data_IF_055385412237
#
_entry.id   IF_055385412237
#
_cell.length_a   1.000
_cell.length_b   1.000
_cell.length_c   1.000
_cell.angle_alpha   90.00
_cell.angle_beta   90.00
_cell.angle_gamma   90.00
#
_symmetry.space_group_name_H-M   'P 1'
#
loop_
_entity.id
_entity.type
_entity.pdbx_description
1 polymer ?
#
# COMPACT_ATOMS: atom_id res chain seq x y z
N UNK A 1 53.29 -6.19 -50.36
CA UNK A 1 53.40 -5.04 -49.75
C UNK A 1 51.95 -3.96 -50.46
N UNK A 2 51.02 -4.16 -51.06
CA UNK A 2 49.99 -3.81 -51.26
C UNK A 2 48.73 -4.35 -50.35
N UNK A 3 48.98 -5.90 -49.86
CA UNK A 3 47.62 -6.07 -48.69
C UNK A 3 47.96 -4.90 -47.50
N UNK A 4 49.34 -5.19 -46.66
CA UNK A 4 49.37 -3.80 -45.40
C UNK A 4 49.35 -2.23 -45.91
N UNK A 5 49.12 -1.98 -46.87
CA UNK A 5 48.87 -0.54 -47.50
C UNK A 5 47.43 -0.34 -46.95
N UNK A 6 46.71 -1.52 -47.69
CA UNK A 6 44.57 -1.69 -47.27
C UNK A 6 44.55 -2.01 -45.95
N UNK A 7 45.11 -2.65 -45.51
CA UNK A 7 45.06 -2.98 -43.96
C UNK A 7 44.96 -1.60 -43.06
N UNK A 8 46.33 -0.72 -43.39
CA UNK A 8 46.50 0.48 -42.55
C UNK A 8 45.60 1.55 -43.14
N UNK A 9 44.87 1.50 -44.49
CA UNK A 9 44.02 2.51 -45.01
C UNK A 9 42.39 2.29 -43.86
N UNK A 10 42.06 0.87 -43.93
CA UNK A 10 40.65 0.43 -43.30
C UNK A 10 41.11 0.54 -41.59
N UNK A 11 42.20 0.73 -41.30
CA UNK A 11 42.17 0.94 -39.36
C UNK A 11 42.01 2.51 -39.22
N UNK A 12 42.66 3.14 -40.36
CA UNK A 12 42.61 4.40 -40.13
C UNK A 12 41.24 5.00 -40.41
N UNK A 13 40.66 4.56 -41.59
CA UNK A 13 39.44 4.81 -41.66
C UNK A 13 38.04 4.53 -40.26
N UNK A 14 38.40 3.57 -40.20
CA UNK A 14 37.40 2.64 -38.58
C UNK A 14 37.88 3.57 -37.17
N UNK A 15 38.76 4.08 -37.52
CA UNK A 15 39.13 4.83 -36.20
C UNK A 15 38.57 6.22 -36.38
N UNK A 16 38.90 6.89 -37.86
CA UNK A 16 38.27 8.17 -38.17
C UNK A 16 36.44 8.05 -37.82
N UNK A 17 35.93 6.94 -38.38
CA UNK A 17 34.67 6.85 -38.20
C UNK A 17 34.18 6.72 -36.17
N UNK A 18 34.81 5.91 -36.09
CA UNK A 18 34.69 5.39 -34.26
C UNK A 18 34.56 7.26 -33.52
N UNK A 19 36.04 8.34 -34.07
CA UNK A 19 36.11 9.20 -33.42
C UNK A 19 34.92 10.47 -33.78
N UNK A 20 34.40 10.18 -34.94
CA UNK A 20 33.63 10.68 -35.28
C UNK A 20 31.82 10.59 -34.60
N UNK A 21 31.95 9.50 -34.70
CA UNK A 21 30.98 8.97 -34.21
C UNK A 21 31.09 9.38 -32.20
N UNK A 22 31.79 9.09 -31.62
CA UNK A 22 32.32 9.70 -30.36
C UNK A 22 31.85 11.31 -30.18
N UNK A 23 32.36 11.69 -31.05
CA UNK A 23 32.12 13.00 -30.97
C UNK A 23 30.65 13.97 -31.26
N UNK A 24 30.14 13.12 -31.95
CA UNK A 24 28.65 12.92 -32.33
C UNK A 24 27.96 12.59 -30.72
N UNK A 25 28.22 11.79 -30.02
CA UNK A 25 27.59 11.04 -29.13
C UNK A 25 27.69 11.85 -28.19
N UNK A 26 29.18 12.91 -27.65
CA UNK A 26 29.28 13.53 -26.70
C UNK A 26 28.68 15.03 -26.87
N UNK A 27 28.66 15.26 -27.87
CA UNK A 27 28.03 16.64 -28.96
C UNK A 27 26.95 16.72 -28.64
N UNK A 28 26.28 15.63 -29.27
CA UNK A 28 24.63 15.81 -29.53
C UNK A 28 23.70 14.79 -28.34
N UNK A 29 24.39 14.59 -27.38
CA UNK A 29 23.58 14.09 -26.11
C UNK A 29 22.97 15.11 -25.31
N UNK A 30 21.48 14.65 -25.67
CA UNK A 30 20.30 15.76 -25.49
C UNK A 30 20.58 16.41 -24.05
N UNK A 31 21.75 17.27 -23.24
CA UNK A 31 21.49 17.43 -22.09
C UNK A 31 20.14 17.51 -21.29
N UNK A 32 20.22 17.21 -20.10
CA UNK A 32 18.75 16.98 -19.29
C UNK A 32 18.80 18.38 -18.93
N UNK A 33 17.70 19.49 -19.49
CA UNK A 33 17.39 20.39 -19.32
C UNK A 33 17.36 20.86 -17.92
N UNK A 34 17.99 21.41 -17.10
CA UNK A 34 17.98 21.47 -15.82
C UNK A 34 16.91 22.94 -15.76
N UNK A 35 15.45 22.25 -15.44
CA UNK A 35 14.58 23.36 -15.04
C UNK A 35 14.95 23.87 -14.06
N UNK A 36 15.15 24.65 -13.14
CA UNK A 36 15.78 25.70 -11.94
C UNK A 36 14.22 24.81 -11.31
N UNK A 37 14.38 24.65 -10.15
CA UNK A 37 13.44 24.29 -9.37
C UNK A 37 12.73 25.91 -8.71
N UNK A 38 11.50 25.58 -8.72
CA UNK A 38 11.11 26.94 -8.58
C UNK A 38 11.35 27.62 -7.04
N UNK A 39 12.46 28.54 -6.81
CA UNK A 39 12.92 28.71 -5.53
C UNK A 39 11.96 29.02 -4.49
N UNK A 40 11.46 28.16 -3.24
CA UNK A 40 10.38 28.49 -2.22
C UNK A 40 10.75 29.79 -1.44
N UNK A 41 10.98 30.67 -1.89
CA UNK A 41 11.24 31.95 -0.99
C UNK A 41 10.00 31.81 -0.13
N UNK A 42 9.72 31.63 0.93
CA UNK A 42 8.67 32.14 2.09
C UNK A 42 8.45 33.64 2.31
N UNK A 43 6.98 34.03 1.54
CA UNK A 43 6.72 35.28 2.02
C UNK A 43 5.46 35.29 3.42
N UNK A 44 5.49 35.85 3.92
CA UNK A 44 5.01 37.04 5.06
C UNK A 44 3.65 37.22 4.66
N UNK A 45 2.31 36.56 4.30
CA UNK A 45 1.09 37.76 3.82
C UNK A 45 0.40 37.58 5.41
N UNK A 46 -0.63 39.12 5.08
CA UNK A 46 -1.49 38.97 5.98
C UNK A 46 -2.89 39.31 5.32
N UNK A 47 -3.49 37.99 5.20
CA UNK A 47 -5.00 37.36 4.68
C UNK A 47 -6.06 37.75 5.81
N UNK A 48 -7.26 38.75 5.58
CA UNK A 48 -8.28 38.73 6.11
C UNK A 48 -8.08 38.57 7.71
N UNK A 49 -6.81 39.80 7.92
CA UNK A 49 -6.55 39.36 9.69
C UNK A 49 -5.64 38.11 10.27
N UNK A 50 -5.16 37.37 9.41
CA UNK A 50 -4.40 36.15 9.80
C UNK A 50 -3.04 36.51 9.31
N UNK A 51 -1.72 35.77 9.58
CA UNK A 51 -1.09 35.76 9.46
C UNK A 51 -0.97 34.51 8.65
N UNK A 52 -0.18 34.02 7.49
CA UNK A 52 0.52 32.86 6.40
C UNK A 52 1.45 33.03 5.86
N UNK A 53 2.48 31.72 5.87
CA UNK A 53 3.83 32.05 5.46
C UNK A 53 3.32 31.15 4.11
N UNK A 54 3.05 32.40 2.94
CA UNK A 54 2.85 31.66 1.80
C UNK A 54 4.40 31.28 1.10
N UNK A 55 4.82 30.36 0.26
CA UNK A 55 5.51 30.35 -0.87
C UNK A 55 5.62 30.70 -2.05
N UNK A 56 6.30 31.77 -3.39
CA UNK A 56 5.95 32.24 -4.69
C UNK A 56 5.95 31.26 -5.36
N UNK A 57 5.23 30.04 -4.72
CA UNK A 57 4.85 28.52 -5.40
C UNK A 57 3.82 28.50 -5.97
N UNK A 58 3.40 28.24 -7.26
CA UNK A 58 1.34 28.06 -7.49
C UNK A 58 1.14 26.75 -6.43
N UNK A 59 1.85 25.78 -6.78
CA UNK A 59 1.28 24.80 -5.35
C UNK A 59 2.48 24.23 -4.65
N UNK A 60 1.98 23.43 -3.47
CA UNK A 60 3.14 23.00 -2.13
C UNK A 60 2.56 21.19 -2.79
N UNK A 61 3.35 20.65 -2.18
CA UNK A 61 3.42 18.87 -2.34
C UNK A 61 4.39 18.51 -1.01
N UNK A 62 3.74 17.51 -0.70
CA UNK A 62 4.50 16.66 0.09
C UNK A 62 4.68 15.36 0.04
N UNK A 63 5.83 14.71 -0.17
CA UNK A 63 6.46 13.58 -0.63
C UNK A 63 6.15 12.90 0.80
N UNK A 64 5.73 12.40 0.70
CA UNK A 64 5.37 10.79 2.15
C UNK A 64 6.13 10.16 2.25
N UNK A 65 6.40 9.32 1.12
CA UNK A 65 6.81 7.81 1.11
C UNK A 65 7.34 7.76 -0.36
N UNK A 66 8.56 6.83 -0.03
CA UNK A 66 9.23 6.14 -1.48
C UNK A 66 9.31 4.83 -1.51
N UNK A 67 8.77 4.45 -2.40
CA UNK A 67 9.07 2.80 -2.43
C UNK A 67 9.79 2.50 -3.72
N UNK A 68 10.28 1.20 -3.45
CA UNK A 68 11.21 0.32 -4.91
C UNK A 68 9.90 -0.69 -5.44
N UNK A 69 9.13 -0.75 -4.86
CA UNK A 69 8.08 -1.83 -4.91
C UNK A 69 7.18 -0.69 -5.87
N UNK A 70 6.17 -0.79 -6.95
CA UNK A 70 4.76 -0.37 -7.47
C UNK A 70 3.88 -1.11 -6.52
N UNK A 71 3.76 -2.43 -5.96
CA UNK A 71 2.82 -2.61 -5.65
C UNK A 71 2.54 -2.05 -4.20
N UNK A 72 3.16 -1.98 -3.42
CA UNK A 72 3.41 -1.76 -1.91
C UNK A 72 3.00 0.14 -2.53
N UNK A 73 3.37 0.82 -3.24
CA UNK A 73 3.65 2.10 -3.18
C UNK A 73 1.94 2.33 -3.84
N UNK A 74 1.40 1.35 -4.68
CA UNK A 74 -0.15 1.31 -4.82
C UNK A 74 -0.84 1.30 -3.35
N UNK A 75 -0.79 0.33 -2.95
CA UNK A 75 -1.43 -0.08 -1.36
C UNK A 75 -1.52 1.02 -0.70
N UNK A 76 -0.10 1.75 -0.52
CA UNK A 76 -0.16 3.10 -0.04
C UNK A 76 -0.87 4.23 -0.09
N UNK A 77 -0.86 4.21 -1.04
CA UNK A 77 -1.02 5.21 -1.79
C UNK A 77 -3.02 4.97 -1.62
N UNK A 78 -3.51 4.11 -1.91
CA UNK A 78 -4.81 3.99 -1.79
C UNK A 78 -5.33 3.96 -0.16
N UNK A 79 -4.85 3.55 0.38
CA UNK A 79 -4.87 3.85 1.70
C UNK A 79 -4.91 5.14 2.40
N UNK A 80 -3.72 5.78 2.11
CA UNK A 80 -3.63 7.50 2.38
C UNK A 80 -4.80 8.10 1.85
N UNK A 81 -5.44 7.76 0.72
CA UNK A 81 -6.81 8.47 -0.45
C UNK A 81 -7.75 7.95 -0.07
N UNK A 82 -7.98 6.81 0.69
CA UNK A 82 -9.85 6.42 1.61
C UNK A 82 -9.51 6.99 2.51
N UNK A 83 -8.12 7.53 3.92
CA UNK A 83 -8.82 8.53 5.05
C UNK A 83 -9.21 9.56 4.67
N UNK A 84 -9.16 9.98 4.00
CA UNK A 84 -9.58 11.77 3.60
C UNK A 84 -8.85 12.57 4.98
N UNK A 85 -7.95 12.65 4.25
CA UNK A 85 -6.64 13.68 5.47
C UNK A 85 -6.77 14.89 5.13
N UNK A 86 -7.42 15.58 6.74
CA UNK A 86 -7.34 17.03 6.70
C UNK A 86 -5.94 17.53 6.30
N UNK A 87 -6.34 19.02 5.59
CA UNK A 87 -5.53 19.67 5.22
C UNK A 87 -4.56 19.00 3.71
N UNK A 88 -5.02 18.07 3.40
CA UNK A 88 -4.40 17.48 2.07
C UNK A 88 -5.41 17.34 1.18
N UNK A 89 -5.47 18.36 -0.15
CA UNK A 89 -6.24 18.60 -1.25
C UNK A 89 -6.24 16.93 -1.82
N UNK A 90 -4.90 17.13 -2.41
CA UNK A 90 -5.22 15.18 -2.78
C UNK A 90 -4.15 14.48 -2.72
N UNK A 91 -4.01 13.06 -2.88
CA UNK A 91 -3.04 12.05 -3.11
C UNK A 91 -2.76 11.84 -4.17
N UNK A 92 -1.24 11.74 -4.38
CA UNK A 92 -0.73 11.20 -5.68
C UNK A 92 0.48 10.16 -5.46
N UNK A 93 0.17 9.54 -6.85
CA UNK A 93 1.27 8.50 -7.28
C UNK A 93 2.03 8.93 -8.23
N UNK A 94 3.29 8.55 -8.06
CA UNK A 94 3.92 9.04 -9.22
C UNK A 94 5.40 8.55 -9.11
N UNK A 95 6.02 8.78 -10.39
CA UNK A 95 7.47 7.71 -10.80
C UNK A 95 8.40 9.27 -10.97
N UNK A 96 9.62 9.57 -10.37
CA UNK A 96 10.33 10.24 -10.72
C UNK A 96 10.68 9.74 -12.15
N UNK A 97 11.32 11.12 -13.49
CA UNK A 97 11.64 10.92 -14.45
C UNK A 97 12.89 10.54 -14.83
N UNK A 98 13.58 9.83 -13.85
CA UNK A 98 14.78 9.06 -14.13
C UNK A 98 14.68 7.66 -14.77
N UNK A 99 15.98 7.93 -15.82
CA UNK A 99 15.51 6.40 -16.78
C UNK A 99 16.29 5.30 -15.89
N UNK A 100 16.56 5.66 -14.80
CA UNK A 100 17.59 4.49 -13.97
C UNK A 100 16.83 3.31 -13.86
N UNK A 101 18.06 2.11 -13.44
CA UNK A 101 17.25 0.38 -13.08
C UNK A 101 16.73 0.93 -11.18
N UNK A 102 16.84 1.87 -11.03
CA UNK A 102 16.50 2.18 -9.89
C UNK A 102 14.78 3.30 -9.55
N UNK A 103 14.06 2.21 -10.09
CA UNK A 103 12.87 3.36 -10.32
C UNK A 103 12.15 2.67 -9.32
N UNK A 104 11.99 3.70 -8.51
CA UNK A 104 11.15 4.51 -7.36
C UNK A 104 9.55 4.99 -7.50
N UNK A 105 8.75 4.79 -6.97
CA UNK A 105 7.79 4.96 -6.23
C UNK A 105 7.23 6.19 -5.28
N UNK A 106 6.58 7.26 -5.65
CA UNK A 106 6.75 7.99 -4.59
C UNK A 106 5.42 8.77 -4.30
N UNK A 107 4.72 8.36 -3.07
CA UNK A 107 3.46 8.80 -2.63
C UNK A 107 3.16 10.22 -1.53
N UNK A 108 2.38 11.31 -2.62
CA UNK A 108 2.94 12.40 -2.08
C UNK A 108 0.67 13.11 -1.61
N UNK A 109 1.26 14.14 -1.01
CA UNK A 109 0.56 15.27 -0.01
C UNK A 109 0.01 16.54 -1.08
N UNK A 110 -0.78 16.77 -1.72
CA UNK A 110 -1.07 18.17 -2.40
C UNK A 110 -1.31 18.90 -1.16
N UNK A 111 -0.90 19.98 -0.16
CA UNK A 111 -1.12 20.98 0.73
C UNK A 111 -1.41 22.14 0.46
N UNK A 112 -2.00 22.58 1.35
CA UNK A 112 -2.41 24.55 1.17
C UNK A 112 -1.21 24.73 0.94
N UNK A 113 -0.73 26.06 0.57
CA UNK A 113 -0.07 26.84 0.08
C UNK A 113 0.31 28.02 1.25
N UNK A 114 0.32 27.59 2.22
CA UNK A 114 0.48 28.14 3.37
C UNK A 114 1.48 27.53 4.69
N UNK A 115 2.62 27.32 4.38
CA UNK A 115 3.61 26.76 5.49
C UNK A 115 2.96 26.63 7.54
N UNK A 116 2.31 28.00 7.51
CA UNK A 116 2.15 27.62 8.96
C UNK A 116 0.82 26.45 9.49
N UNK A 117 -0.16 26.35 8.22
CA UNK A 117 -0.84 24.98 8.48
C UNK A 117 -0.25 23.97 7.94
N UNK A 118 0.24 24.08 6.45
CA UNK A 118 0.82 22.41 6.13
C UNK A 118 2.41 21.97 7.24
N UNK A 119 2.78 22.32 7.52
CA UNK A 119 4.05 22.05 8.29
C UNK A 119 3.35 21.31 9.90
N UNK A 120 2.52 21.83 10.08
CA UNK A 120 1.90 21.75 11.77
C UNK A 120 0.62 20.08 11.24
N UNK A 121 0.36 20.10 10.01
CA UNK A 121 -0.58 19.04 9.67
C UNK A 121 0.08 17.99 9.14
N UNK A 122 1.20 18.07 8.41
CA UNK A 122 2.04 16.82 8.38
C UNK A 122 2.68 16.21 9.66
N UNK A 123 3.21 17.37 10.33
CA UNK A 123 3.93 17.03 11.20
C UNK A 123 3.09 16.20 11.96
N UNK A 124 1.87 16.68 12.56
CA UNK A 124 0.80 15.80 13.13
C UNK A 124 0.38 14.24 12.45
N UNK A 125 0.27 14.50 10.81
CA UNK A 125 0.12 13.45 10.42
C UNK A 125 1.29 12.17 10.66
N UNK A 126 2.30 12.71 10.52
CA UNK A 126 3.38 11.86 11.59
C UNK A 126 3.35 11.52 12.22
N UNK A 127 3.16 12.34 13.38
CA UNK A 127 3.06 12.09 14.94
C UNK A 127 2.52 10.98 15.38
N UNK A 128 0.76 11.12 14.59
CA UNK A 128 0.01 10.41 14.73
C UNK A 128 0.27 8.95 14.07
N UNK A 129 1.30 8.81 12.85
CA UNK A 129 1.74 7.70 12.77
C UNK A 129 1.21 7.33 11.12
N UNK A 130 0.51 8.15 10.73
CA UNK A 130 -0.25 8.04 9.41
C UNK A 130 0.92 7.79 8.12
N UNK A 131 2.16 9.05 8.63
CA UNK A 131 3.04 8.63 7.02
C UNK A 131 4.26 8.73 8.21
N UNK A 132 5.67 8.27 7.65
CA UNK A 132 7.11 8.18 8.36
C UNK A 132 7.67 9.53 8.60
N UNK A 133 7.87 10.19 6.98
CA UNK A 133 8.26 11.12 6.89
C UNK A 133 7.44 12.19 5.39
N UNK A 134 8.07 13.13 5.68
CA UNK A 134 7.99 14.28 4.18
C UNK A 134 8.49 15.01 4.33
N UNK A 135 8.76 15.39 3.06
CA UNK A 135 9.07 16.47 2.33
C UNK A 135 9.13 17.43 1.31
N UNK A 136 9.28 18.47 1.58
CA UNK A 136 7.70 19.43 1.26
C UNK A 136 8.59 20.07 -0.22
N UNK A 137 7.90 20.00 -1.07
CA UNK A 137 8.57 20.73 -2.29
C UNK A 137 7.49 21.56 -3.10
N UNK A 138 8.29 22.47 -3.46
CA UNK A 138 7.03 23.92 -4.99
C UNK A 138 6.92 22.81 -5.99
N UNK A 139 5.63 22.91 -6.27
CA UNK A 139 5.42 22.24 -8.17
C UNK A 139 4.62 24.24 -8.27
N UNK A 140 5.07 23.55 -10.05
CA UNK A 140 4.09 24.45 -10.97
C UNK A 140 2.89 23.75 -11.37
N UNK A 141 1.95 24.71 -11.98
CA UNK A 141 0.56 23.49 -12.21
C UNK A 141 0.90 22.51 -13.41
N UNK A 142 2.04 22.73 -14.03
CA UNK A 142 1.87 21.55 -15.07
C UNK A 142 2.53 20.63 -14.45
N UNK A 143 3.80 20.98 -13.04
CA UNK A 143 4.08 19.79 -12.91
C UNK A 143 3.16 18.94 -12.00
N UNK A 144 2.23 18.98 -11.01
CA UNK A 144 1.06 19.02 -10.00
C UNK A 144 0.23 18.06 -11.67
N UNK A 145 -0.59 18.64 -12.24
CA UNK A 145 -1.27 18.43 -13.47
C UNK A 145 -0.24 16.94 -14.20
N UNK A 146 0.95 17.09 -14.83
CA UNK A 146 1.80 15.96 -14.79
C UNK A 146 1.49 14.51 -13.88
N UNK A 147 1.61 14.85 -12.86
CA UNK A 147 1.35 14.09 -11.42
C UNK A 147 0.46 13.60 -11.41
N UNK A 148 -1.04 14.19 -11.61
CA UNK A 148 -2.31 13.76 -11.90
C UNK A 148 -2.71 12.75 -12.70
N UNK A 149 -1.63 12.97 -13.87
CA UNK A 149 -2.05 11.85 -15.00
C UNK A 149 -1.19 10.88 -15.03
N UNK A 150 -0.03 11.23 -14.24
CA UNK A 150 0.43 9.66 -13.65
C UNK A 150 -0.24 8.85 -12.81
N UNK A 151 -0.95 9.22 -11.34
CA UNK A 151 -1.61 8.90 -10.68
C UNK A 151 -2.62 8.51 -11.38
N UNK A 152 -3.51 9.07 -12.04
CA UNK A 152 -4.66 8.20 -13.44
C UNK A 152 -4.14 7.40 -14.20
N UNK A 153 -2.45 7.33 -14.85
CA UNK A 153 -2.14 5.45 -15.34
C UNK A 153 -2.67 4.60 -14.41
N UNK A 154 -2.11 5.08 -12.87
CA UNK A 154 -1.16 3.64 -12.05
C UNK A 154 -3.18 3.46 -11.54
N UNK A 155 -4.15 4.08 -11.31
CA UNK A 155 -5.44 3.78 -11.25
C UNK A 155 -6.28 3.40 -12.45
N UNK A 156 -5.78 3.64 -13.50
CA UNK A 156 -6.04 2.82 -14.79
C UNK A 156 -5.84 1.67 -15.04
N UNK A 157 -4.34 1.15 -14.52
CA UNK A 157 -3.46 -0.13 -14.72
C UNK A 157 -4.16 -0.91 -13.66
N UNK A 158 -4.90 -0.40 -12.75
CA UNK A 158 -5.29 -0.90 -11.66
C UNK A 158 -6.53 -1.41 -11.78
N UNK A 159 -7.51 -0.69 -12.24
CA UNK A 159 -8.79 -0.86 -12.54
C UNK A 159 -9.47 -1.64 -13.26
N UNK A 160 -8.85 -1.26 -14.83
CA UNK A 160 -9.23 -1.96 -15.97
C UNK A 160 -8.96 -3.56 -15.63
N UNK A 161 -9.47 -4.37 -16.37
CA UNK A 161 -9.23 -5.93 -17.01
C UNK A 161 -7.70 -6.08 -16.94
N UNK A 162 -6.99 -6.62 -15.57
CA UNK A 162 -5.60 -6.50 -15.96
C UNK A 162 -5.16 -7.74 -16.22
N UNK A 163 -4.68 -7.78 -17.89
CA UNK A 163 -4.25 -9.12 -18.57
C UNK A 163 -3.27 -9.84 -17.52
N UNK A 164 -3.13 -9.56 -16.52
CA UNK A 164 -2.08 -9.75 -15.33
C UNK A 164 -2.37 -9.66 -14.29
N UNK A 165 -3.29 -10.06 -13.25
CA UNK A 165 -3.59 -9.88 -11.94
C UNK A 165 -2.93 -10.47 -11.02
N UNK A 166 -2.62 -9.81 -9.73
CA UNK A 166 -1.69 -10.32 -8.44
C UNK A 166 -1.29 -11.51 -8.26
N UNK A 167 -3.00 -12.12 -8.70
CA UNK A 167 -2.90 -14.02 -8.83
C UNK A 167 -1.51 -14.66 -9.63
N UNK A 168 -1.64 -13.71 -10.67
CA UNK A 168 -0.69 -14.39 -11.77
C UNK A 168 1.13 -14.04 -11.36
N UNK A 169 1.54 -13.27 -10.29
CA UNK A 169 3.03 -13.11 -9.83
C UNK A 169 3.50 -14.20 -8.95
N UNK A 170 4.67 -14.43 -9.22
CA UNK A 170 5.03 -15.50 -8.12
C UNK A 170 4.91 -15.51 -6.82
N UNK A 171 5.01 -16.01 -5.64
CA UNK A 171 4.74 -15.94 -4.06
C UNK A 171 6.32 -15.42 -4.12
N UNK A 172 7.46 -15.49 -4.72
CA UNK A 172 8.64 -14.49 -4.20
C UNK A 172 8.61 -13.10 -4.62
N UNK A 173 7.76 -12.73 -5.51
CA UNK A 173 7.66 -11.38 -6.31
C UNK A 173 6.41 -10.77 -5.28
N UNK A 174 5.52 -11.39 -4.79
CA UNK A 174 4.54 -10.81 -3.93
C UNK A 174 4.25 -10.98 -2.24
N UNK A 175 4.76 -11.75 -1.80
CA UNK A 175 5.13 -11.85 -0.60
C UNK A 175 6.17 -10.99 0.08
N UNK A 176 6.91 -9.92 -0.44
CA UNK A 176 7.78 -9.01 0.18
C UNK A 176 6.51 -7.63 -0.17
N UNK A 177 5.95 -7.89 -0.94
CA UNK A 177 5.49 -6.49 -1.09
C UNK A 177 3.58 -6.36 0.04
N UNK A 178 3.31 -7.47 0.21
CA UNK A 178 2.13 -8.34 1.04
C UNK A 178 2.68 -8.23 2.26
N UNK A 179 4.07 -8.47 2.93
CA UNK A 179 4.57 -8.62 4.00
C UNK A 179 4.61 -6.93 4.55
N UNK A 180 5.32 -6.05 3.98
CA UNK A 180 5.53 -4.51 4.18
C UNK A 180 4.44 -3.84 4.60
N UNK A 181 3.00 -4.23 3.64
CA UNK A 181 1.47 -3.36 3.68
C UNK A 181 1.07 -4.18 4.70
N UNK A 182 0.94 -5.58 5.60
CA UNK A 182 0.57 -6.00 6.32
C UNK A 182 1.32 -4.97 7.80
N UNK A 183 2.46 -5.48 7.62
CA UNK A 183 3.99 -4.04 8.69
C UNK A 183 3.34 -2.90 8.71
N UNK A 184 2.59 -2.16 7.97
CA UNK A 184 2.42 -0.78 7.36
C UNK A 184 1.02 -0.73 8.00
N UNK A 185 0.01 -1.69 7.74
CA UNK A 185 -1.58 -1.47 8.46
C UNK A 185 -0.92 -2.04 9.57
N UNK A 186 -0.68 -2.67 10.40
CA UNK A 186 -0.60 -3.19 12.50
C UNK A 186 -0.14 -1.94 12.62
N UNK A 187 1.39 -1.38 11.68
CA UNK A 187 1.69 0.25 12.83
C UNK A 187 0.39 1.57 12.58
N UNK A 188 0.16 1.22 11.45
CA UNK A 188 -0.84 2.35 11.39
C UNK A 188 -1.84 2.76 11.80
N UNK A 189 -2.59 1.01 12.78
CA UNK A 189 -3.79 1.34 13.13
C UNK A 189 -3.96 2.36 14.38
N UNK A 190 -5.39 2.55 14.37
CA UNK A 190 -6.07 3.78 15.29
C UNK A 190 -5.77 3.55 16.60
N UNK A 191 -5.69 2.40 17.23
CA UNK A 191 -5.45 1.74 18.99
C UNK A 191 -3.92 1.59 18.81
N UNK A 192 -3.46 1.01 17.99
CA UNK A 192 -1.72 1.45 18.65
C UNK A 192 -1.10 2.86 18.57
N UNK A 193 -1.41 3.12 17.65
CA UNK A 193 -0.96 5.01 17.68
C UNK A 193 -1.73 5.66 18.55
N UNK A 194 -2.87 5.62 18.75
CA UNK A 194 -3.79 6.46 19.69
C UNK A 194 -3.52 5.85 21.79
N UNK A 195 -3.00 4.82 21.28
CA UNK A 195 -2.81 4.05 22.82
C UNK A 195 -4.18 3.16 23.69
N UNK A 196 -4.73 3.29 22.75
CA UNK A 196 -6.04 3.11 23.07
C UNK A 196 -6.12 1.37 23.89
N UNK A 197 -6.51 1.17 25.26
CA UNK A 197 -6.36 -0.21 25.45
C UNK A 197 -7.54 -1.15 25.69
N UNK A 198 -7.45 -2.19 25.49
CA UNK A 198 -5.75 -2.65 25.36
C UNK A 198 -5.07 -2.83 24.09
N UNK A 199 -4.05 -2.46 23.84
CA UNK A 199 -3.41 -1.85 23.24
C UNK A 199 -3.03 -3.48 22.18
N UNK A 200 -3.32 -3.66 20.98
CA UNK A 200 -2.79 -4.57 20.16
C UNK A 200 -1.55 -4.84 19.99
N UNK A 201 -0.64 -5.59 20.12
CA UNK A 201 0.26 -5.89 19.71
C UNK A 201 0.72 -5.75 18.21
N UNK A 202 1.54 -5.00 17.96
CA UNK A 202 2.12 -4.99 16.63
C UNK A 202 2.85 -6.27 16.22
N UNK A 203 2.87 -6.53 14.48
CA UNK A 203 3.33 -7.63 14.10
C UNK A 203 4.50 -7.50 13.72
N UNK A 204 5.24 -8.53 14.48
CA UNK A 204 6.53 -8.59 13.78
C UNK A 204 6.72 -8.67 12.26
N UNK A 205 8.30 -8.41 12.05
CA UNK A 205 8.70 -9.14 10.30
C UNK A 205 8.07 -10.58 10.09
N UNK A 206 8.71 -11.37 10.69
CA UNK A 206 8.64 -12.94 10.85
C UNK A 206 6.88 -13.15 10.69
N UNK A 207 5.88 -12.57 11.58
CA UNK A 207 4.75 -12.56 12.01
C UNK A 207 3.92 -12.21 10.60
N UNK A 208 4.17 -11.20 9.94
CA UNK A 208 3.73 -10.56 8.57
C UNK A 208 4.00 -11.49 7.46
N UNK A 209 5.24 -11.84 7.57
CA UNK A 209 5.69 -12.60 6.88
C UNK A 209 5.02 -14.03 6.09
N UNK A 210 4.49 -14.72 7.47
CA UNK A 210 3.90 -15.74 7.72
C UNK A 210 2.67 -15.56 7.30
N UNK A 211 1.96 -14.38 7.66
CA UNK A 211 0.53 -14.07 7.34
C UNK A 211 0.41 -14.12 6.10
N UNK A 212 1.29 -12.91 5.22
CA UNK A 212 1.57 -12.86 3.81
C UNK A 212 1.67 -14.03 3.02
N UNK A 213 2.58 -14.77 3.35
CA UNK A 213 2.36 -16.23 2.99
C UNK A 213 1.00 -17.17 2.90
N UNK A 214 0.61 -16.81 4.13
CA UNK A 214 -0.96 -17.86 4.11
C UNK A 214 -1.47 -17.00 3.21
N UNK A 215 -2.24 -15.63 3.47
CA UNK A 215 -3.16 -14.97 2.66
C UNK A 215 -2.79 -15.24 1.41
N UNK A 216 -1.71 -15.24 0.61
CA UNK A 216 -1.49 -15.44 -0.90
C UNK A 216 -1.72 -17.06 -1.05
N UNK A 217 -1.44 -18.19 -0.29
CA UNK A 217 -1.68 -19.77 -0.63
C UNK A 217 -3.18 -19.99 -0.41
N UNK A 218 -3.84 -19.12 0.00
CA UNK A 218 -5.23 -19.39 0.78
C UNK A 218 -6.20 -18.50 -0.61
N UNK A 219 -5.37 -17.52 -0.95
CA UNK A 219 -5.84 -16.55 -2.31
C UNK A 219 -5.98 -17.67 -3.43
N UNK A 220 -4.85 -18.23 -3.08
CA UNK A 220 -4.43 -19.24 -4.16
C UNK A 220 -5.77 -20.42 -5.03
N UNK A 221 -5.63 -21.18 -3.32
CA UNK A 221 -6.08 -22.46 -3.28
C UNK A 221 -8.10 -22.57 -3.41
N UNK A 222 -8.64 -20.65 -2.86
CA UNK A 222 -9.90 -20.58 -3.57
C UNK A 222 -9.84 -19.92 -4.43
N UNK A 223 -8.58 -19.76 -5.18
CA UNK A 223 -8.64 -19.10 -6.48
C UNK A 223 -9.82 -17.44 -6.40
N UNK A 224 -9.43 -16.83 -4.87
CA UNK A 224 -9.83 -15.89 -4.75
C UNK A 224 -9.02 -14.50 -5.56
N UNK A 225 -9.71 -13.22 -5.67
CA UNK A 225 -8.66 -12.09 -5.93
C UNK A 225 -7.73 -11.32 -4.61
N UNK A 226 -6.56 -11.40 -5.17
CA UNK A 226 -5.54 -11.36 -3.55
C UNK A 226 -5.99 -9.96 -3.50
N UNK A 227 -6.26 -8.80 -3.70
CA UNK A 227 -6.45 -7.30 -3.62
C UNK A 227 -7.72 -7.71 -2.43
N UNK A 228 -8.59 -8.28 -2.98
CA UNK A 228 -10.26 -8.32 -2.23
C UNK A 228 -9.67 -9.18 -0.74
N UNK A 229 -9.02 -9.66 -1.03
CA UNK A 229 -8.32 -10.63 0.62
C UNK A 229 -7.43 -9.84 1.43
N UNK A 230 -6.65 -8.97 0.58
CA UNK A 230 -6.08 -7.97 1.38
C UNK A 230 -6.60 -7.00 2.14
N UNK A 231 -7.72 -6.61 1.27
CA UNK A 231 -8.90 -5.08 1.33
C UNK A 231 -9.52 -5.33 2.72
N UNK A 232 -9.63 -7.04 2.90
CA UNK A 232 -10.88 -7.50 4.31
C UNK A 232 -10.05 -6.97 5.38
N UNK A 233 -8.73 -7.82 5.46
CA UNK A 233 -7.82 -8.29 6.35
C UNK A 233 -7.41 -6.94 6.83
N UNK A 234 -7.19 -5.73 6.14
CA UNK A 234 -6.96 -4.32 6.11
C UNK A 234 -7.99 -2.86 6.67
N UNK A 235 -9.22 -3.88 6.98
CA UNK A 235 -10.40 -3.04 6.98
C UNK A 235 -10.99 -3.71 8.14
N UNK A 236 -10.86 -5.04 8.42
CA UNK A 236 -11.56 -5.54 9.82
C UNK A 236 -10.57 -5.63 11.20
N UNK A 237 -9.48 -5.93 11.23
CA UNK A 237 -8.72 -5.51 12.01
C UNK A 237 -7.14 -5.05 11.63
N UNK A 238 -6.91 -4.45 10.65
CA UNK A 238 -5.97 -4.28 10.30
C UNK A 238 -4.61 -5.86 10.15
N UNK A 239 -5.03 -6.79 10.17
CA UNK A 239 -4.71 -7.58 10.26
C UNK A 239 -4.04 -8.42 11.77
N UNK A 240 -4.54 -7.95 12.83
CA UNK A 240 -4.08 -7.95 14.03
C UNK A 240 -5.12 -9.02 14.49
N UNK A 241 -4.69 -9.56 15.81
CA UNK A 241 -5.61 -10.87 16.46
C UNK A 241 -6.18 -10.45 17.59
N UNK A 242 -7.28 -8.81 18.05
CA UNK A 242 -7.96 -8.34 18.46
C UNK A 242 -9.24 -9.23 18.11
N UNK A 243 -9.89 -9.28 19.71
CA UNK A 243 -11.33 -9.65 19.69
C UNK A 243 -12.51 -8.64 19.40
N UNK A 244 -13.03 -9.18 18.68
CA UNK A 244 -14.60 -7.57 18.50
C UNK A 244 -15.65 -7.40 18.99
N UNK A 245 -16.38 -6.72 18.74
CA UNK A 245 -17.26 -6.57 19.65
C UNK A 245 -17.58 -8.25 20.63
N UNK A 246 -17.56 -8.18 21.46
CA UNK A 246 -17.69 -9.00 23.08
C UNK A 246 -18.82 -9.17 23.17
N UNK A 247 -20.10 -7.94 22.82
CA UNK A 247 -21.37 -8.12 23.58
C UNK A 247 -22.65 -8.28 22.06
N UNK A 248 -21.84 -8.82 20.80
CA UNK A 248 -22.72 -9.24 20.33
C UNK A 248 -23.19 -10.54 20.48
N UNK A 249 -24.81 -10.59 20.64
CA UNK A 249 -25.20 -11.82 21.04
C UNK A 249 -26.45 -11.85 19.78
N UNK A 250 -26.98 -13.37 19.76
CA UNK A 250 -27.96 -13.59 18.92
C UNK A 250 -29.00 -14.56 19.20
N UNK A 251 -30.02 -14.26 19.29
CA UNK A 251 -31.30 -15.26 19.46
C UNK A 251 -31.37 -16.68 18.78
N UNK A 252 -31.43 -17.70 19.21
CA UNK A 252 -31.59 -18.83 18.44
C UNK A 252 -32.28 -19.93 18.89
N UNK A 253 -33.23 -20.67 18.21
CA UNK A 253 -34.15 -21.40 19.19
C UNK A 253 -33.69 -23.09 19.81
N UNK A 254 -32.61 -23.19 19.80
CA UNK A 254 -31.95 -24.09 20.47
C UNK A 254 -30.08 -23.68 20.60
N UNK A 255 -29.45 -24.05 21.91
CA UNK A 255 -27.88 -23.89 21.55
C UNK A 255 -27.48 -24.82 21.11
N UNK A 256 -26.11 -25.16 20.22
CA UNK A 256 -25.90 -25.78 19.67
C UNK A 256 -24.33 -26.07 20.53
N UNK A 257 -23.57 -27.00 20.14
CA UNK A 257 -22.53 -27.48 20.69
C UNK A 257 -21.41 -26.23 20.97
N UNK A 258 -20.63 -25.61 21.68
CA UNK A 258 -19.41 -24.85 21.59
C UNK A 258 -20.38 -23.15 22.22
N UNK A 259 -21.86 -23.21 22.03
CA UNK A 259 -22.40 -22.21 22.45
C UNK A 259 -22.59 -21.63 23.87
N UNK A 260 -22.17 -19.87 23.80
CA UNK A 260 -22.07 -19.47 25.60
C UNK A 260 -23.56 -19.04 25.66
N UNK A 261 -24.18 -19.57 26.23
CA UNK A 261 -25.51 -19.50 26.21
C UNK A 261 -25.71 -18.26 27.94
N UNK A 262 -25.96 -16.61 27.01
CA UNK A 262 -26.70 -15.21 28.25
C UNK A 262 -27.47 -15.75 28.82
N UNK A 263 -28.72 -15.82 27.82
CA UNK A 263 -29.94 -15.78 28.57
C UNK A 263 -31.20 -17.23 28.00
N UNK A 264 -32.00 -17.36 28.71
CA UNK A 264 -33.04 -18.35 28.09
C UNK A 264 -34.75 -17.30 28.07
N UNK A 265 -35.22 -17.88 27.21
CA UNK A 265 -36.79 -17.08 27.33
C UNK A 265 -37.87 -17.53 26.74
N UNK A 266 -38.95 -17.48 26.56
CA UNK A 266 -39.95 -18.50 25.42
C UNK A 266 -39.57 -19.06 24.61
N UNK A 267 -38.71 -20.44 25.20
CA UNK A 267 -38.66 -21.73 24.40
C UNK A 267 -36.95 -20.84 23.43
N UNK A 268 -36.54 -19.77 23.54
CA UNK A 268 -35.85 -19.84 23.20
C UNK A 268 -34.47 -19.56 23.61
N UNK A 269 -32.85 -19.01 23.20
CA UNK A 269 -31.59 -19.11 23.92
C UNK A 269 -31.04 -18.06 23.38
N UNK A 270 -30.42 -16.70 24.26
CA UNK A 270 -29.41 -15.67 23.66
C UNK A 270 -27.92 -16.39 23.55
N UNK A 271 -27.41 -16.09 22.69
CA UNK A 271 -25.80 -16.98 22.32
C UNK A 271 -25.17 -15.66 22.51
N UNK A 272 -23.73 -15.78 22.83
CA UNK A 272 -22.54 -15.09 22.57
C UNK A 272 -21.94 -15.13 21.33
N UNK A 273 -22.12 -14.43 20.18
CA UNK A 273 -21.78 -14.57 19.05
C UNK A 273 -20.64 -13.56 18.46
N UNK A 274 -19.74 -13.28 19.38
CA UNK A 274 -18.43 -12.08 18.79
C UNK A 274 -17.67 -12.88 18.31
N UNK A 275 -17.21 -11.61 16.94
CA UNK A 275 -15.92 -11.45 16.27
C UNK A 275 -14.82 -12.44 16.50
N UNK A 276 -13.80 -13.26 16.01
CA UNK A 276 -12.71 -13.47 16.46
C UNK A 276 -11.52 -13.65 15.07
N UNK A 277 -10.26 -13.58 15.62
CA UNK A 277 -9.37 -13.47 14.88
C UNK A 277 -9.34 -12.20 13.85
N UNK A 278 -7.85 -11.72 13.38
CA UNK A 278 -7.72 -10.98 12.14
C UNK A 278 -8.80 -10.87 11.18
N UNK A 279 -9.80 -11.63 11.06
CA UNK A 279 -10.84 -11.81 9.87
C UNK A 279 -11.96 -10.96 10.44
N UNK A 280 -12.16 -11.27 11.82
CA UNK A 280 -13.43 -10.65 12.88
C UNK A 280 -15.07 -11.55 12.15
N UNK A 281 -14.13 -13.18 11.83
CA UNK A 281 -15.31 -14.16 11.42
C UNK A 281 -16.32 -14.46 12.79
N UNK A 282 -17.85 -14.25 12.63
CA UNK A 282 -18.45 -14.14 13.94
C UNK A 282 -18.48 -15.88 14.11
N UNK A 283 -19.08 -16.37 15.53
CA UNK A 283 -18.72 -17.59 15.73
C UNK A 283 -19.89 -18.70 15.16
N UNK A 284 -20.96 -17.92 14.81
CA UNK A 284 -21.66 -18.35 13.53
C UNK A 284 -21.93 -18.73 12.17
N UNK A 285 -20.40 -17.24 11.50
CA UNK A 285 -20.08 -17.27 10.38
C UNK A 285 -19.15 -18.40 10.64
N UNK A 286 -18.40 -18.62 11.57
CA UNK A 286 -17.19 -19.74 11.40
C UNK A 286 -17.91 -21.13 11.32
N UNK A 287 -19.00 -21.47 12.02
CA UNK A 287 -19.95 -22.55 12.08
C UNK A 287 -20.01 -23.18 10.22
N UNK A 288 -21.12 -21.73 10.24
CA UNK A 288 -21.02 -22.15 8.61
C UNK A 288 -19.85 -22.37 7.80
N UNK A 289 -19.03 -21.43 7.77
CA UNK A 289 -18.06 -21.79 6.97
C UNK A 289 -17.41 -23.35 7.09
N UNK A 290 -17.33 -24.15 8.41
CA UNK A 290 -17.02 -25.33 8.89
C UNK A 290 -17.72 -26.23 7.76
N UNK A 291 -18.84 -26.17 7.90
CA UNK A 291 -20.07 -26.96 7.64
C UNK A 291 -19.59 -26.82 5.88
N UNK A 292 -19.68 -25.78 5.03
CA UNK A 292 -18.74 -25.69 3.64
C UNK A 292 -17.72 -26.62 3.82
N UNK A 293 -16.92 -26.47 4.15
CA UNK A 293 -15.70 -27.22 4.53
C UNK A 293 -15.90 -28.52 4.31
N UNK A 294 -16.47 -29.09 5.50
CA UNK A 294 -16.70 -30.63 5.49
C UNK A 294 -17.75 -31.24 4.52
N UNK A 295 -18.07 -30.25 3.29
CA UNK A 295 -18.67 -30.51 2.18
C UNK A 295 -17.92 -30.40 0.87
N UNK A 296 -16.48 -29.45 1.06
CA UNK A 296 -15.78 -29.55 -0.35
C UNK A 296 -15.19 -30.74 -0.43
N UNK A 297 -15.08 -30.54 -1.97
CA UNK A 297 -14.41 -31.75 -2.57
C UNK A 297 -12.78 -31.36 -3.08
N UNK A 298 -12.32 -30.10 -2.47
CA UNK A 298 -10.95 -29.51 -2.79
C UNK A 298 -9.90 -30.61 -1.72
N UNK A 299 -8.75 -30.92 -2.77
CA UNK A 299 -7.41 -31.24 -1.80
C UNK A 299 -6.90 -30.89 -0.99
N UNK A 300 -7.05 -30.57 -0.12
CA UNK A 300 -7.02 -29.43 1.55
C UNK A 300 -5.40 -30.02 1.66
N UNK A 301 -4.83 -31.09 1.02
CA UNK A 301 -3.19 -31.47 1.23
C UNK A 301 -2.36 -31.08 0.36
N UNK A 302 -3.01 -29.99 -0.11
CA UNK A 302 -2.35 -28.76 -1.56
C UNK A 302 -2.07 -27.70 -0.09
N UNK A 303 -2.63 -27.32 0.67
CA UNK A 303 -2.43 -26.58 1.50
C UNK A 303 -1.33 -26.94 2.65
N UNK A 304 -0.94 -25.95 3.13
CA UNK A 304 0.27 -25.95 4.14
C UNK A 304 -0.23 -26.66 5.79
N UNK A 305 0.38 -27.57 6.31
CA UNK A 305 -0.60 -28.35 7.73
C UNK A 305 -1.00 -27.09 8.24
N UNK A 306 -0.60 -26.23 8.75
CA UNK A 306 -0.54 -24.90 9.80
C UNK A 306 -2.23 -24.38 8.90
N UNK A 307 -2.61 -24.32 7.58
CA UNK A 307 -3.71 -23.28 6.81
C UNK A 307 -5.04 -24.79 6.62
N UNK A 308 -4.68 -25.79 7.14
CA UNK A 308 -5.39 -27.09 7.20
C UNK A 308 -6.82 -27.01 7.92
N UNK A 309 -8.07 -26.98 7.55
CA UNK A 309 -9.04 -26.87 8.88
C UNK A 309 -9.06 -28.64 9.50
N UNK A 310 -9.16 -28.59 10.66
CA UNK A 310 -9.44 -29.78 11.92
C UNK A 310 -10.91 -30.00 10.87
N UNK A 311 -11.19 -31.52 11.46
CA UNK A 311 -11.78 -32.16 11.19
C UNK A 311 -13.55 -31.44 12.17
N UNK A 312 -12.74 -31.20 13.36
CA UNK A 312 -13.24 -30.85 14.42
C UNK A 312 -13.77 -29.06 14.40
N UNK A 313 -14.38 -28.61 14.61
CA UNK A 313 -14.54 -26.84 14.71
C UNK A 313 -13.92 -26.35 15.93
N UNK A 314 -13.10 -25.67 16.26
CA UNK A 314 -12.31 -25.12 17.26
C UNK A 314 -12.78 -23.54 17.44
N UNK A 315 -13.13 -22.79 18.35
CA UNK A 315 -13.59 -21.62 18.40
C UNK A 315 -12.83 -20.52 19.05
N UNK A 316 -11.29 -21.44 19.53
CA UNK A 316 -10.22 -21.10 20.40
C UNK A 316 -9.42 -19.68 19.72
#
# INVERSE_FOLDING_TARGET
MKWLVRFSLLFVTMAAVAAAGWYAVERLRPMPLAYPAPSAVPEVLLDHGQVRVATNCEFLYASVSTQRDELLAYLEFQYLRGLGLPGASEVLLTVPRTVHPDRTYRVALVVENDLLRAIPNLSELKARGFINSFDIRCATRKNIEDKRAQTALFLGAYNFPVRKKLENLSQSKLRPSVERFILFKSRTDRRVRAGIQPVPPELTPEQASELASDIIEVSRFYSLPLDFFLGIGAMENNYMNVRGDLEHAVWKRRAEPGDIVLKRRRGRVLVSNYAIGMWQITRETLRYAHELYLKDSRDYSRLSPRLRPGAELEFD
#
